data_IF_889978478955
#
_entry.id   IF_889978478955
#
_cell.length_a   1.000
_cell.length_b   1.000
_cell.length_c   1.000
_cell.angle_alpha   90.00
_cell.angle_beta   90.00
_cell.angle_gamma   90.00
#
_symmetry.space_group_name_H-M   'P 1'
#
loop_
_entity.id
_entity.type
_entity.pdbx_description
1 polymer ?
#
# COMPACT_ATOMS: atom_id res chain seq x y z
N UNK A 1 64.23 -41.27 38.60
CA UNK A 1 62.87 -39.78 38.71
C UNK A 1 62.01 -40.31 38.43
N UNK A 2 61.21 -40.25 39.46
CA UNK A 2 59.52 -40.28 39.47
C UNK A 2 58.47 -41.45 38.08
N UNK A 3 58.49 -42.26 38.37
CA UNK A 3 56.47 -42.51 38.95
C UNK A 3 55.85 -42.56 37.15
N UNK A 4 55.08 -43.56 37.24
CA UNK A 4 54.80 -44.75 37.72
C UNK A 4 53.13 -44.98 37.36
N UNK A 5 52.36 -45.59 36.82
CA UNK A 5 51.36 -46.27 36.93
C UNK A 5 50.14 -45.21 36.12
N UNK A 6 48.71 -45.30 35.46
CA UNK A 6 47.87 -46.36 35.47
C UNK A 6 47.08 -46.46 34.98
N UNK A 7 46.55 -47.79 34.52
CA UNK A 7 45.33 -47.96 33.86
C UNK A 7 43.93 -47.64 33.85
N UNK A 8 43.24 -47.44 32.65
CA UNK A 8 41.55 -47.59 33.06
C UNK A 8 41.00 -47.31 31.19
N UNK A 9 40.06 -48.32 31.06
CA UNK A 9 39.20 -48.86 29.95
C UNK A 9 38.04 -47.81 30.35
N UNK A 10 37.38 -46.98 29.63
CA UNK A 10 35.80 -46.50 29.91
C UNK A 10 35.83 -46.02 28.34
N UNK A 11 35.09 -46.92 27.59
CA UNK A 11 33.52 -47.13 27.35
C UNK A 11 32.78 -46.11 26.34
N UNK A 12 32.06 -46.93 25.63
CA UNK A 12 31.63 -46.14 24.07
C UNK A 12 30.56 -45.95 24.56
N UNK A 13 30.15 -45.06 24.53
CA UNK A 13 28.77 -43.74 24.83
C UNK A 13 28.62 -43.28 23.21
N UNK A 14 27.55 -43.70 22.27
CA UNK A 14 26.55 -43.47 21.84
C UNK A 14 26.11 -42.14 21.93
N UNK A 15 27.11 -40.85 21.20
CA UNK A 15 26.26 -39.56 21.26
C UNK A 15 25.72 -39.43 19.80
N UNK A 16 24.34 -39.55 20.44
CA UNK A 16 23.33 -39.19 19.08
C UNK A 16 23.29 -37.54 18.58
N UNK A 17 24.27 -36.83 17.68
CA UNK A 17 23.99 -36.09 17.07
C UNK A 17 22.52 -35.60 17.06
N UNK A 18 21.64 -35.47 17.82
CA UNK A 18 20.46 -34.50 17.41
C UNK A 18 21.12 -33.34 16.66
N UNK A 19 20.41 -33.63 15.39
CA UNK A 19 19.86 -32.27 14.68
C UNK A 19 19.28 -31.61 15.22
N UNK A 20 19.60 -30.40 16.07
CA UNK A 20 18.60 -29.53 16.33
C UNK A 20 18.21 -29.06 14.82
N UNK A 21 16.80 -29.29 14.90
CA UNK A 21 15.73 -28.01 13.77
C UNK A 21 16.49 -26.81 14.16
N UNK A 22 17.33 -26.41 12.43
CA UNK A 22 17.54 -24.88 12.61
C UNK A 22 15.78 -24.25 13.09
N UNK A 23 15.86 -23.39 14.28
CA UNK A 23 14.89 -23.06 14.47
C UNK A 23 15.17 -21.73 13.39
N UNK A 24 14.88 -21.74 12.14
CA UNK A 24 14.93 -20.12 11.24
C UNK A 24 14.54 -19.28 12.19
N UNK A 25 15.83 -18.36 12.42
CA UNK A 25 15.48 -17.38 13.16
C UNK A 25 15.16 -16.39 12.12
N UNK A 26 13.41 -16.55 12.28
CA UNK A 26 12.99 -15.50 11.66
C UNK A 26 13.19 -14.46 12.25
N UNK A 27 13.72 -13.39 11.83
CA UNK A 27 13.79 -12.31 11.96
C UNK A 27 12.58 -11.59 11.64
N UNK A 28 11.39 -11.55 12.54
CA UNK A 28 10.77 -10.93 12.79
C UNK A 28 10.96 -9.46 13.58
N UNK A 29 10.82 -9.26 12.70
CA UNK A 29 11.00 -7.36 13.93
C UNK A 29 10.19 -7.59 14.71
N UNK A 30 10.88 -8.11 16.33
CA UNK A 30 10.47 -8.06 17.33
C UNK A 30 10.16 -6.93 18.00
N UNK A 31 10.54 -5.36 17.14
CA UNK A 31 10.25 -4.30 17.46
C UNK A 31 8.64 -3.84 16.61
N UNK A 32 8.16 -4.22 15.58
CA UNK A 32 7.04 -4.23 14.52
C UNK A 32 5.87 -3.58 15.01
N UNK A 33 5.76 -2.99 15.62
CA UNK A 33 4.45 -2.03 16.58
C UNK A 33 3.54 -2.55 15.26
N UNK A 34 2.32 -2.84 16.06
CA UNK A 34 0.85 -3.53 15.20
C UNK A 34 0.22 -2.06 14.60
N UNK A 35 -0.23 -1.60 13.45
CA UNK A 35 -1.23 -1.00 13.29
C UNK A 35 -2.26 -1.21 12.36
N UNK A 36 -3.17 -0.19 12.04
CA UNK A 36 -4.29 -0.11 11.35
C UNK A 36 -4.42 1.07 10.97
N UNK A 37 -4.16 1.44 9.72
CA UNK A 37 -4.01 2.84 8.80
C UNK A 37 -5.18 2.88 7.42
N UNK A 38 -5.79 3.57 7.92
CA UNK A 38 -6.59 4.06 6.59
C UNK A 38 -6.48 5.46 5.96
N UNK A 39 -5.83 5.66 4.54
CA UNK A 39 -5.86 7.06 4.12
C UNK A 39 -7.14 6.84 2.51
N UNK A 40 -7.46 8.21 2.48
CA UNK A 40 -7.66 8.39 1.10
C UNK A 40 -7.27 9.38 0.48
N UNK A 41 -7.20 9.27 -1.24
CA UNK A 41 -7.48 10.33 -1.91
C UNK A 41 -7.91 11.16 -2.44
N UNK A 42 -8.37 12.27 -2.73
CA UNK A 42 -9.54 12.61 -3.26
C UNK A 42 -8.77 13.93 -4.06
N UNK A 43 -9.02 14.24 -5.37
CA UNK A 43 -8.77 15.44 -6.51
C UNK A 43 -9.39 16.71 -5.49
N UNK A 44 -8.52 17.47 -5.72
CA UNK A 44 -8.75 18.74 -4.89
C UNK A 44 -10.28 19.67 -5.74
N UNK A 45 -10.42 19.18 -6.79
CA UNK A 45 -11.56 19.83 -7.68
C UNK A 45 -12.51 18.69 -7.99
N UNK A 46 -13.32 18.23 -7.81
CA UNK A 46 -14.36 17.41 -9.05
C UNK A 46 -14.24 17.90 -10.18
N UNK A 47 -14.72 19.14 -10.72
CA UNK A 47 -14.45 20.09 -11.73
C UNK A 47 -12.97 19.73 -12.42
N UNK A 48 -12.52 19.44 -11.96
CA UNK A 48 -10.74 19.87 -12.33
C UNK A 48 -10.60 18.14 -12.57
N UNK A 49 -10.71 17.23 -12.19
CA UNK A 49 -11.18 16.12 -12.42
C UNK A 49 -11.83 15.66 -13.36
N UNK A 50 -13.26 16.02 -13.44
CA UNK A 50 -13.91 15.40 -14.78
C UNK A 50 -14.00 16.26 -15.68
N UNK A 51 -12.88 17.31 -16.18
CA UNK A 51 -12.82 18.36 -17.18
C UNK A 51 -12.19 17.74 -18.44
N UNK A 52 -11.43 16.49 -18.25
CA UNK A 52 -11.25 15.67 -19.23
C UNK A 52 -12.08 14.94 -19.78
N UNK A 53 -12.64 13.94 -19.28
CA UNK A 53 -14.09 13.44 -19.41
C UNK A 53 -15.36 13.92 -19.86
N UNK A 54 -15.25 15.37 -19.60
CA UNK A 54 -16.45 16.11 -20.23
C UNK A 54 -16.30 16.31 -21.87
N UNK A 55 -14.65 17.12 -21.62
CA UNK A 55 -13.97 16.87 -23.24
C UNK A 55 -14.58 15.41 -23.84
N UNK A 56 -13.63 14.46 -23.54
CA UNK A 56 -14.09 13.66 -24.56
C UNK A 56 -15.60 12.92 -24.68
N UNK A 57 -16.76 13.38 -23.60
CA UNK A 57 -17.90 12.86 -23.90
C UNK A 57 -18.26 14.08 -25.06
N UNK A 58 -18.27 15.02 -24.94
CA UNK A 58 -18.81 16.29 -25.46
C UNK A 58 -18.35 16.13 -27.31
N UNK A 59 -16.89 16.06 -27.73
CA UNK A 59 -16.59 14.91 -28.67
C UNK A 59 -17.12 14.07 -29.12
N UNK A 60 -17.25 12.86 -27.92
CA UNK A 60 -18.45 11.65 -29.02
C UNK A 60 -19.74 11.73 -28.93
N UNK A 61 -20.56 13.02 -28.18
CA UNK A 61 -21.68 13.26 -28.68
C UNK A 61 -21.83 14.05 -29.86
N UNK A 62 -20.97 14.92 -29.81
CA UNK A 62 -20.75 15.91 -31.22
C UNK A 62 -20.80 14.45 -32.25
N UNK A 63 -20.07 13.53 -32.19
CA UNK A 63 -19.77 12.67 -33.60
C UNK A 63 -21.09 11.36 -33.54
N UNK A 64 -21.83 11.18 -32.59
CA UNK A 64 -23.30 10.73 -32.63
C UNK A 64 -24.28 11.81 -33.57
N UNK A 65 -24.07 12.94 -33.38
CA UNK A 65 -24.84 13.67 -33.96
C UNK A 65 -24.64 13.92 -35.45
N UNK A 66 -23.22 13.97 -35.60
CA UNK A 66 -23.10 13.98 -36.99
C UNK A 66 -23.48 12.36 -38.09
N UNK A 67 -22.99 11.63 -37.18
CA UNK A 67 -23.87 9.83 -37.43
C UNK A 67 -25.60 9.82 -37.44
N UNK A 68 -26.25 11.04 -37.12
CA UNK A 68 -27.40 10.71 -36.63
C UNK A 68 -27.85 9.66 -36.18
N UNK A 69 -27.11 9.55 -34.92
CA UNK A 69 -27.35 8.39 -33.81
C UNK A 69 -27.65 8.88 -32.54
N UNK A 70 -28.68 8.37 -31.52
CA UNK A 70 -29.27 8.88 -30.65
C UNK A 70 -28.82 9.27 -29.58
N UNK A 71 -28.69 10.72 -28.97
CA UNK A 71 -27.98 11.46 -28.03
C UNK A 71 -27.55 10.36 -26.82
N UNK A 72 -26.15 10.08 -26.37
CA UNK A 72 -26.04 9.68 -25.76
C UNK A 72 -26.09 10.40 -23.84
N UNK A 73 -26.50 8.75 -23.48
CA UNK A 73 -27.10 9.11 -21.73
C UNK A 73 -26.15 10.10 -21.12
N UNK A 74 -26.65 10.96 -20.57
CA UNK A 74 -25.64 11.74 -20.12
C UNK A 74 -24.21 11.54 -19.21
N UNK A 75 -23.58 12.59 -18.31
CA UNK A 75 -21.82 11.95 -18.30
C UNK A 75 -22.40 11.41 -16.59
N UNK A 76 -21.91 10.77 -16.06
CA UNK A 76 -21.98 10.14 -14.53
C UNK A 76 -21.48 11.41 -13.69
N UNK A 77 -22.35 11.81 -12.85
CA UNK A 77 -22.22 12.15 -11.41
C UNK A 77 -21.20 11.72 -10.14
N UNK A 78 -20.85 12.28 -9.78
CA UNK A 78 -19.79 12.25 -8.94
C UNK A 78 -20.45 12.37 -7.60
N UNK A 79 -20.48 11.89 -6.59
CA UNK A 79 -20.59 12.22 -5.03
C UNK A 79 -19.79 13.21 -4.56
N UNK A 80 -20.16 14.05 -4.02
CA UNK A 80 -19.72 15.06 -3.42
C UNK A 80 -18.48 14.67 -2.62
N UNK A 81 -18.59 13.58 -1.93
CA UNK A 81 -17.65 12.82 -1.12
C UNK A 81 -16.35 11.93 -1.62
N UNK A 82 -16.28 12.04 -2.98
CA UNK A 82 -15.92 11.27 -4.23
C UNK A 82 -14.14 11.62 -3.87
N UNK A 83 -13.51 10.10 -3.95
CA UNK A 83 -12.09 9.47 -3.65
C UNK A 83 -11.80 8.80 -5.07
N UNK A 84 -10.55 9.10 -5.35
CA UNK A 84 -9.94 8.31 -5.93
C UNK A 84 -8.83 7.26 -5.62
N UNK A 85 -8.95 7.12 -4.61
CA UNK A 85 -8.71 6.08 -4.28
C UNK A 85 -8.60 5.98 -2.26
N UNK A 86 -8.17 4.62 -2.09
CA UNK A 86 -8.82 4.20 -0.33
C UNK A 86 -7.60 2.97 -0.48
N UNK A 87 -6.47 3.59 0.72
CA UNK A 87 -5.67 2.79 1.18
C UNK A 87 -5.88 2.21 2.56
N UNK A 88 -5.34 1.07 2.35
CA UNK A 88 -5.70 0.32 4.05
C UNK A 88 -4.50 -0.64 4.33
N UNK A 89 -3.84 0.17 4.97
CA UNK A 89 -2.17 -0.95 5.87
C UNK A 89 -2.77 -1.20 7.02
N UNK A 90 -2.32 -3.07 7.06
CA UNK A 90 -2.51 -3.33 8.66
C UNK A 90 -1.80 -4.40 8.42
N UNK A 91 -0.86 -4.03 10.18
CA UNK A 91 0.21 -4.93 10.59
C UNK A 91 -0.07 -5.41 11.91
N UNK A 92 0.19 -6.76 11.99
CA UNK A 92 0.34 -7.54 13.46
C UNK A 92 1.54 -7.62 14.39
N UNK A 93 2.30 -6.97 13.61
CA UNK A 93 3.96 -7.18 13.78
C UNK A 93 4.47 -8.08 12.86
N UNK A 94 3.67 -9.42 12.58
CA UNK A 94 4.31 -10.72 12.03
C UNK A 94 3.95 -11.19 10.42
N UNK A 95 3.19 -10.11 10.39
CA UNK A 95 2.62 -10.26 8.74
C UNK A 95 1.85 -8.68 8.30
N UNK A 96 1.65 -8.44 7.30
CA UNK A 96 0.99 -7.30 6.62
C UNK A 96 0.14 -7.31 5.84
N UNK A 97 -1.01 -6.62 5.56
CA UNK A 97 -2.17 -6.14 4.67
C UNK A 97 -1.83 -4.91 4.07
N UNK A 98 -2.00 -4.98 2.77
CA UNK A 98 -2.13 -3.60 2.24
C UNK A 98 -2.94 -3.59 0.90
N UNK A 99 -3.88 -2.78 0.90
CA UNK A 99 -5.21 -2.95 -0.11
C UNK A 99 -5.31 -1.71 -0.48
N UNK A 100 -5.13 -1.31 -1.75
CA UNK A 100 -5.56 0.12 -2.76
C UNK A 100 -7.25 -0.39 -3.20
N UNK A 101 -7.82 0.46 -3.09
CA UNK A 101 -9.50 0.77 -3.96
C UNK A 101 -9.25 1.66 -4.16
N UNK A 102 -9.12 1.73 -5.81
CA UNK A 102 -8.92 2.99 -6.85
C UNK A 102 -10.11 3.01 -7.53
N UNK A 103 -10.89 4.37 -7.50
CA UNK A 103 -11.64 4.39 -8.26
C UNK A 103 -11.43 5.25 -9.56
N UNK A 104 -12.28 4.92 -10.68
CA UNK A 104 -12.46 5.80 -11.57
C UNK A 104 -13.64 5.75 -12.33
N UNK A 105 -13.82 7.12 -13.20
CA UNK A 105 -14.06 7.31 -14.48
C UNK A 105 -13.76 6.64 -15.65
N UNK A 106 -14.60 5.90 -16.29
CA UNK A 106 -14.58 5.29 -17.37
C UNK A 106 -15.31 5.71 -18.46
N UNK A 107 -15.04 5.40 -19.82
CA UNK A 107 -16.04 6.15 -20.74
C UNK A 107 -15.82 4.81 -21.89
N UNK A 108 -16.68 4.21 -21.75
CA UNK A 108 -17.40 3.27 -22.65
C UNK A 108 -17.17 3.41 -24.54
N UNK A 109 -16.32 3.10 -24.98
CA UNK A 109 -16.20 3.69 -26.26
C UNK A 109 -17.42 3.62 -27.33
N UNK A 110 -17.91 2.69 -27.33
CA UNK A 110 -19.52 2.71 -28.04
C UNK A 110 -20.54 3.33 -26.55
N UNK A 111 -21.03 4.50 -27.56
CA UNK A 111 -22.35 4.88 -27.29
C UNK A 111 -21.99 5.96 -25.82
N UNK A 112 -20.73 6.61 -26.04
CA UNK A 112 -20.09 7.31 -25.18
C UNK A 112 -20.55 7.67 -23.54
N UNK A 113 -20.76 6.53 -23.15
CA UNK A 113 -21.64 6.04 -21.81
C UNK A 113 -20.25 6.25 -20.81
N UNK A 114 -20.83 6.74 -19.61
CA UNK A 114 -19.70 6.77 -18.67
C UNK A 114 -20.31 5.98 -17.60
N UNK A 115 -19.57 5.58 -16.64
CA UNK A 115 -19.63 4.99 -15.30
C UNK A 115 -18.49 4.92 -14.26
N UNK A 116 -19.05 4.90 -13.37
CA UNK A 116 -18.01 4.69 -12.17
C UNK A 116 -17.23 3.05 -11.47
N UNK A 117 -16.42 3.21 -12.04
CA UNK A 117 -15.12 1.88 -11.79
C UNK A 117 -14.51 1.95 -10.80
N UNK A 118 -14.62 0.50 -10.07
CA UNK A 118 -13.07 0.57 -9.09
C UNK A 118 -12.34 -0.82 -9.25
N UNK A 119 -11.23 -0.52 -8.97
CA UNK A 119 -10.26 -2.23 -8.67
C UNK A 119 -9.58 -1.77 -7.51
N UNK A 120 -9.40 -2.85 -6.96
CA UNK A 120 -9.27 -3.67 -5.94
C UNK A 120 -8.05 -4.34 -6.31
N UNK A 121 -6.63 -3.84 -5.80
CA UNK A 121 -5.60 -4.64 -5.53
C UNK A 121 -5.13 -4.52 -3.77
N UNK A 122 -4.63 -5.79 -3.54
CA UNK A 122 -4.42 -6.29 -2.22
C UNK A 122 -2.68 -7.37 -2.05
N UNK A 123 -2.05 -6.57 -1.28
CA UNK A 123 -0.92 -7.48 -1.04
C UNK A 123 -1.06 -7.89 0.27
N UNK A 124 -0.90 -9.47 0.46
CA UNK A 124 -0.19 -10.05 2.15
C UNK A 124 1.18 -9.99 2.29
N UNK A 125 2.14 -10.01 3.18
CA UNK A 125 3.30 -10.09 3.44
C UNK A 125 3.04 -10.79 4.84
N UNK A 126 3.45 -12.15 4.54
CA UNK A 126 3.82 -13.11 5.61
C UNK A 126 5.15 -13.77 5.38
N UNK A 127 6.11 -13.83 6.56
CA UNK A 127 7.27 -15.08 6.42
C UNK A 127 8.04 -14.64 5.32
N UNK A 128 8.15 -13.48 4.60
CA UNK A 128 9.25 -12.56 3.70
C UNK A 128 8.62 -12.94 2.15
N UNK A 129 7.59 -13.80 2.37
CA UNK A 129 6.72 -13.50 0.64
C UNK A 129 5.35 -12.90 0.38
N UNK A 130 5.39 -12.30 -0.34
CA UNK A 130 4.43 -11.56 -1.03
C UNK A 130 3.24 -12.28 -2.07
N UNK A 131 2.14 -11.81 -0.99
CA UNK A 131 0.72 -12.84 -2.02
C UNK A 131 -0.10 -11.52 -2.59
N UNK A 132 -0.30 -11.33 -3.83
CA UNK A 132 -0.40 -10.66 -4.48
C UNK A 132 -2.18 -11.12 -5.57
N UNK A 133 -3.12 -10.20 -5.09
CA UNK A 133 -4.17 -9.98 -5.73
C UNK A 133 -4.98 -8.64 -6.61
N UNK A 134 -5.13 -9.15 -7.63
CA UNK A 134 -6.15 -7.76 -8.44
C UNK A 134 -7.34 -7.85 -8.96
N UNK A 135 -8.53 -7.45 -8.13
CA UNK A 135 -10.01 -7.57 -8.92
C UNK A 135 -10.28 -6.20 -9.40
N UNK A 136 -11.46 -6.14 -10.31
CA UNK A 136 -11.92 -5.63 -11.20
C UNK A 136 -13.39 -5.38 -10.65
N UNK A 137 -14.41 -4.42 -10.79
CA UNK A 137 -15.51 -4.21 -10.40
C UNK A 137 -16.44 -5.03 -11.70
N UNK A 138 -16.95 -6.25 -11.08
CA UNK A 138 -17.56 -7.20 -12.40
C UNK A 138 -16.57 -8.24 -13.11
N UNK A 139 -15.19 -8.34 -12.54
CA UNK A 139 -14.56 -8.79 -13.49
C UNK A 139 -13.69 -9.71 -13.08
N UNK A 140 -12.80 -10.55 -13.76
CA UNK A 140 -12.18 -11.91 -12.98
C UNK A 140 -11.14 -11.03 -11.71
N UNK A 141 -10.84 -12.13 -11.09
CA UNK A 141 -9.87 -12.08 -9.94
C UNK A 141 -8.48 -12.57 -10.38
N UNK A 142 -7.27 -11.81 -10.29
CA UNK A 142 -6.28 -12.05 -10.99
C UNK A 142 -5.32 -12.13 -9.92
N UNK A 143 -4.71 -13.43 -9.41
CA UNK A 143 -3.86 -13.39 -8.29
C UNK A 143 -2.33 -12.91 -9.15
N UNK A 144 -1.89 -12.62 -8.35
CA UNK A 144 -0.58 -12.02 -8.48
C UNK A 144 0.53 -13.08 -7.75
N UNK A 145 1.23 -13.39 -8.53
CA UNK A 145 2.42 -14.80 -8.26
C UNK A 145 3.04 -13.90 -6.82
N UNK A 146 3.58 -15.07 -6.56
CA UNK A 146 4.75 -14.26 -4.74
C UNK A 146 5.79 -13.94 -5.64
N UNK A 147 6.36 -12.69 -5.44
CA UNK A 147 7.65 -12.02 -5.70
C UNK A 147 8.86 -13.18 -5.44
N UNK A 148 9.64 -13.70 -6.78
CA UNK A 148 10.68 -14.42 -5.87
C UNK A 148 11.17 -13.97 -4.50
N UNK A 149 11.41 -15.07 -3.69
CA UNK A 149 12.42 -14.99 -2.43
C UNK A 149 13.52 -13.72 -2.67
N UNK A 150 13.59 -12.84 -1.92
CA UNK A 150 14.64 -12.10 -1.88
C UNK A 150 14.14 -10.42 -2.01
N UNK A 151 12.80 -10.07 -2.22
CA UNK A 151 12.19 -8.63 -1.44
C UNK A 151 12.84 -9.19 0.05
N UNK A 152 13.61 -7.92 0.55
CA UNK A 152 13.52 -7.45 1.70
C UNK A 152 13.25 -6.33 2.37
N UNK A 153 11.86 -6.29 3.24
CA UNK A 153 11.70 -4.96 3.33
C UNK A 153 12.53 -3.72 4.25
N UNK A 154 14.03 -4.36 5.05
CA UNK A 154 14.43 -3.70 5.10
C UNK A 154 15.33 -3.22 4.38
N UNK A 155 15.14 -3.66 3.32
CA UNK A 155 16.01 -3.11 2.02
C UNK A 155 15.56 -2.20 0.91
N UNK A 156 14.04 -1.88 1.12
CA UNK A 156 13.53 -0.52 0.94
C UNK A 156 14.02 0.31 0.67
N UNK A 157 14.93 0.89 0.00
CA UNK A 157 15.49 2.23 0.05
C UNK A 157 14.54 3.69 0.01
N UNK A 158 13.43 3.71 0.96
CA UNK A 158 13.46 5.27 1.19
C UNK A 158 14.33 5.92 2.40
N UNK A 159 14.90 6.68 1.52
CA UNK A 159 15.88 7.87 2.31
C UNK A 159 14.87 8.66 3.17
N UNK A 160 15.12 8.05 4.97
CA UNK A 160 14.25 8.72 5.83
C UNK A 160 14.94 9.64 6.11
N UNK A 161 16.05 10.45 5.62
CA UNK A 161 16.65 11.59 5.79
C UNK A 161 16.02 12.71 4.94
N UNK A 162 15.43 12.49 4.04
CA UNK A 162 14.35 13.37 3.32
C UNK A 162 13.18 13.44 3.83
N UNK A 163 12.81 12.82 5.12
CA UNK A 163 11.91 13.12 5.82
C UNK A 163 11.95 13.63 7.51
N UNK A 164 12.52 15.15 7.03
CA UNK A 164 13.52 15.81 7.77
C UNK A 164 12.41 16.65 8.81
N UNK A 165 11.51 17.06 8.41
CA UNK A 165 10.46 18.18 9.20
C UNK A 165 9.24 17.18 9.92
N UNK A 166 8.97 17.59 11.47
CA UNK A 166 8.37 17.32 12.48
C UNK A 166 7.19 17.62 12.55
N UNK A 167 6.02 17.05 12.17
CA UNK A 167 4.74 17.99 12.01
C UNK A 167 3.59 16.78 12.93
N UNK A 168 2.56 17.43 13.59
CA UNK A 168 1.56 16.82 14.33
C UNK A 168 0.31 16.95 13.96
N UNK A 169 -0.65 15.94 13.59
CA UNK A 169 -2.34 16.59 13.10
C UNK A 169 -3.09 15.78 13.63
N UNK A 170 -4.34 15.77 14.33
CA UNK A 170 -5.17 14.80 15.07
C UNK A 170 -4.61 14.08 16.47
N UNK A 171 -3.13 14.67 16.87
CA UNK A 171 -2.35 14.08 17.48
C UNK A 171 -1.76 12.89 17.16
N UNK A 172 -1.71 12.55 15.90
CA UNK A 172 -0.48 11.77 15.02
C UNK A 172 0.74 12.31 14.65
N UNK A 173 1.85 12.01 14.99
CA UNK A 173 3.51 12.17 14.53
C UNK A 173 3.59 12.05 13.06
N UNK A 174 3.85 12.72 12.64
CA UNK A 174 4.44 12.42 11.04
C UNK A 174 5.93 13.10 10.99
N UNK A 175 6.81 12.54 9.61
CA UNK A 175 7.43 13.16 9.42
C UNK A 175 7.01 13.52 8.10
N UNK A 176 7.64 15.02 7.37
CA UNK A 176 7.53 15.64 5.97
C UNK A 176 8.68 15.46 5.66
N UNK A 177 8.64 15.30 4.04
CA UNK A 177 9.62 16.35 3.18
C UNK A 177 10.27 17.03 3.27
N UNK A 178 11.67 17.68 3.26
CA UNK A 178 12.62 18.98 3.87
C UNK A 178 11.65 19.70 2.72
N UNK A 179 11.55 21.07 2.60
CA UNK A 179 11.15 22.15 1.73
C UNK A 179 12.21 22.01 0.54
N UNK A 180 13.35 21.40 1.03
CA UNK A 180 14.18 21.56 -0.35
C UNK A 180 14.02 20.43 -1.69
N UNK A 181 13.45 19.19 -0.68
CA UNK A 181 12.85 18.20 -2.02
C UNK A 181 11.07 18.20 -2.33
N UNK A 182 10.40 19.27 -1.92
CA UNK A 182 9.17 19.80 -2.36
C UNK A 182 9.62 19.90 -4.35
N UNK A 183 8.92 19.48 -5.07
CA UNK A 183 9.50 19.81 -6.66
C UNK A 183 7.85 20.44 -7.41
N UNK A 184 8.10 20.22 -8.51
CA UNK A 184 6.62 20.67 -9.35
C UNK A 184 5.85 19.18 -9.35
N UNK A 185 5.86 18.30 -8.66
CA UNK A 185 4.89 17.42 -8.81
C UNK A 185 4.56 16.88 -7.45
N UNK A 186 5.35 17.05 -6.14
CA UNK A 186 5.37 16.66 -4.98
C UNK A 186 5.87 18.06 -3.96
N UNK A 187 3.64 18.64 -3.68
CA UNK A 187 4.25 19.86 -3.10
C UNK A 187 4.10 19.96 -1.24
N UNK A 188 3.66 19.08 -1.35
CA UNK A 188 3.86 18.40 -0.02
C UNK A 188 3.72 16.84 0.38
N UNK A 189 4.27 16.39 1.33
CA UNK A 189 4.11 14.50 1.61
C UNK A 189 4.75 13.91 3.43
N UNK A 190 4.03 13.47 3.54
CA UNK A 190 4.14 13.60 5.60
C UNK A 190 3.89 12.03 5.70
N UNK A 191 4.96 10.82 6.14
CA UNK A 191 4.48 9.70 6.36
C UNK A 191 4.69 9.83 7.28
N UNK A 192 3.87 8.47 8.48
CA UNK A 192 3.92 8.16 9.88
C UNK A 192 4.86 8.18 10.67
N UNK A 193 4.95 8.78 11.89
CA UNK A 193 6.37 8.50 12.12
C UNK A 193 6.11 8.14 13.99
N UNK A 194 7.27 7.23 14.27
CA UNK A 194 6.49 6.36 15.53
C UNK A 194 7.77 6.56 16.03
N UNK A 195 8.17 6.40 16.99
CA UNK A 195 9.75 6.56 18.49
C UNK A 195 10.68 5.80 17.50
N UNK A 196 10.54 4.91 17.21
CA UNK A 196 11.64 4.39 16.34
C UNK A 196 11.88 4.58 14.83
N UNK A 197 11.00 5.97 14.38
CA UNK A 197 11.56 6.01 12.72
C UNK A 197 10.21 6.55 12.30
N UNK A 198 10.24 6.25 10.88
CA UNK A 198 9.00 6.28 10.09
C UNK A 198 8.66 4.65 10.23
N UNK A 199 7.32 4.39 9.93
CA UNK A 199 6.59 3.63 9.88
C UNK A 199 6.28 3.17 8.66
N UNK A 200 6.18 1.94 8.51
CA UNK A 200 6.81 1.29 6.54
C UNK A 200 5.70 0.22 6.71
N UNK A 201 5.32 0.08 5.38
CA UNK A 201 4.37 -1.22 5.25
C UNK A 201 4.73 -2.36 4.93
N UNK A 202 3.96 -3.32 4.82
CA UNK A 202 4.64 -4.99 4.34
C UNK A 202 5.68 -5.05 3.16
N UNK A 203 5.62 -3.67 2.18
CA UNK A 203 6.42 -3.53 1.68
C UNK A 203 7.86 -2.64 1.58
N UNK A 204 7.88 -1.84 2.67
CA UNK A 204 9.21 -1.70 3.47
C UNK A 204 8.68 -0.11 2.56
N UNK A 205 7.60 0.32 2.05
CA UNK A 205 8.01 1.89 1.79
C UNK A 205 6.79 2.78 2.85
N UNK A 206 7.38 4.13 3.02
CA UNK A 206 6.76 4.50 4.47
C UNK A 206 5.38 4.86 3.93
N UNK A 207 4.55 5.06 4.86
CA UNK A 207 3.09 5.00 5.17
C UNK A 207 2.55 6.07 5.29
N UNK A 208 2.17 6.96 3.63
CA UNK A 208 1.58 7.98 3.83
C UNK A 208 0.78 8.57 4.42
N UNK A 209 0.25 9.58 5.26
CA UNK A 209 -0.57 10.07 5.97
C UNK A 209 -1.52 11.50 5.56
N UNK A 210 -0.55 11.86 4.98
CA UNK A 210 -0.64 13.08 4.02
C UNK A 210 -0.06 13.47 2.51
N UNK A 211 -0.24 14.00 1.98
CA UNK A 211 -0.07 14.07 0.56
C UNK A 211 -0.71 15.48 -0.44
N UNK A 212 0.06 16.29 -0.57
CA UNK A 212 -0.38 17.13 -1.77
C UNK A 212 0.01 17.22 -2.85
N UNK A 213 -0.41 16.69 -3.97
CA UNK A 213 0.37 15.86 -5.12
C UNK A 213 -0.08 16.62 -6.60
N UNK A 214 0.81 16.45 -7.45
CA UNK A 214 0.17 16.85 -9.03
C UNK A 214 0.38 15.52 -9.34
N UNK A 215 -0.87 15.25 -9.79
CA UNK A 215 -0.80 14.01 -11.11
C UNK A 215 -0.48 14.04 -12.38
N UNK A 216 0.89 13.79 -12.91
CA UNK A 216 1.19 13.79 -14.13
C UNK A 216 0.51 13.30 -15.31
N UNK A 217 0.05 13.41 -15.77
CA UNK A 217 -0.45 12.93 -17.39
C UNK A 217 -2.27 13.31 -17.05
N UNK A 218 -2.78 13.02 -16.29
CA UNK A 218 -3.89 13.61 -15.74
C UNK A 218 -4.57 15.41 -15.78
N UNK A 219 -3.67 16.00 -16.95
CA UNK A 219 -4.34 17.86 -17.06
C UNK A 219 -3.80 18.34 -16.02
N UNK A 220 -2.46 17.86 -15.09
CA UNK A 220 -1.80 18.84 -13.79
C UNK A 220 -2.99 18.71 -12.88
N UNK A 221 -3.97 17.81 -12.14
CA UNK A 221 -4.61 17.47 -11.54
C UNK A 221 -4.13 17.30 -9.82
N UNK A 222 -4.25 18.06 -8.95
CA UNK A 222 -3.71 18.28 -7.72
C UNK A 222 -5.11 17.04 -6.78
N UNK A 223 -4.29 16.45 -6.22
CA UNK A 223 -4.87 15.30 -5.28
C UNK A 223 -4.23 15.54 -3.74
N UNK A 224 -4.92 15.52 -3.17
CA UNK A 224 -5.11 15.29 -1.87
C UNK A 224 -5.11 14.07 -1.01
N UNK A 225 -4.34 13.41 -0.57
CA UNK A 225 -4.00 12.45 0.39
C UNK A 225 -4.16 12.70 2.07
N UNK A 226 -5.53 12.18 2.18
CA UNK A 226 -5.61 12.17 3.94
C UNK A 226 -5.70 11.02 4.65
N UNK A 227 -5.22 11.32 5.92
CA UNK A 227 -5.96 9.77 6.96
C UNK A 227 -7.47 10.18 7.18
N UNK A 228 -8.25 9.18 7.41
CA UNK A 228 -9.56 8.41 7.76
C UNK A 228 -9.61 8.26 8.96
N UNK A 229 -8.31 6.99 9.39
CA UNK A 229 -8.71 6.45 10.75
C UNK A 229 -6.88 6.13 10.91
N UNK A 230 -6.30 6.46 12.26
CA UNK A 230 -4.72 5.84 12.29
C UNK A 230 -4.86 4.73 13.58
N UNK A 231 -4.28 3.91 13.77
CA UNK A 231 -4.09 2.86 14.99
C UNK A 231 -2.81 2.39 15.08
N UNK A 232 -1.94 3.15 16.18
CA UNK A 232 -0.92 2.89 16.14
C UNK A 232 -0.38 2.06 17.35
N UNK A 233 -0.31 0.65 17.61
CA UNK A 233 0.15 -0.34 18.67
C UNK A 233 -0.98 -0.94 19.67
N UNK A 234 -1.69 -1.30 18.53
CA UNK A 234 -3.06 -1.59 18.66
C UNK A 234 -3.29 -2.57 18.22
N UNK A 235 -3.68 -3.55 18.85
CA UNK A 235 -3.24 -4.85 18.72
C UNK A 235 -4.39 -5.31 16.81
N UNK A 236 -3.59 -6.13 16.43
CA UNK A 236 -4.29 -6.64 15.04
C UNK A 236 -4.98 -7.65 14.95
N UNK A 237 -5.82 -8.58 14.38
CA UNK A 237 -6.40 -9.94 14.65
C UNK A 237 -5.39 -10.65 13.37
N UNK A 238 -4.29 -11.74 13.09
CA UNK A 238 -3.46 -12.06 12.26
C UNK A 238 -5.07 -12.45 11.09
N UNK A 239 -6.11 -12.70 11.36
CA UNK A 239 -7.12 -13.48 10.63
C UNK A 239 -7.25 -12.25 9.73
N UNK A 240 -7.56 -10.65 10.09
CA UNK A 240 -7.57 -9.46 9.54
C UNK A 240 -6.61 -9.55 8.15
N UNK A 241 -5.45 -9.89 8.18
CA UNK A 241 -4.44 -10.51 7.26
C UNK A 241 -4.57 -11.35 6.39
N UNK A 242 -5.37 -11.13 5.51
CA UNK A 242 -5.92 -12.22 4.59
C UNK A 242 -5.88 -11.39 3.24
N UNK A 243 -6.02 -11.69 1.86
CA UNK A 243 -6.67 -11.42 0.65
C UNK A 243 -8.14 -11.67 0.80
N UNK A 244 -9.05 -10.65 0.38
CA UNK A 244 -10.50 -10.41 0.40
C UNK A 244 -10.60 -11.81 -0.08
N UNK A 245 -11.96 -12.88 -0.06
CA UNK A 245 -12.73 -13.48 -0.97
C UNK A 245 -11.65 -15.01 -1.26
N UNK A 246 -10.59 -15.03 -0.31
CA UNK A 246 -9.97 -16.40 -0.62
C UNK A 246 -10.62 -17.13 0.68
N UNK A 247 -11.26 -18.22 0.11
CA UNK A 247 -11.87 -19.28 1.28
C UNK A 247 -11.20 -20.38 1.40
#
# INVERSE_FOLDING_TARGET
MMSGRAVASVGAVLGMFAALPACDRQTVDAAAQPYEIVTQMRPESLEAYMKVFRLAYDMCARVQAIQHLPPPPPLVVLPADFVTKRSTYLSSGSGYLIRHEEFNVVMEEAGCKTRLDSVITEAVVRGGEVYGQRREMGGDTEVIPPAPSGWDPSKAASDEASYAEKRTVGGIGMRCLSAYLRGGITLDKCAANTNAGLLRDGAGDPIVLYAYELVPGRDKMVVLTEPVSVQIGKPVSPERIALSGVK
#
